data_IF_483214959168
#
_entry.id   IF_483214959168
#
_cell.length_a   1.000
_cell.length_b   1.000
_cell.length_c   1.000
_cell.angle_alpha   90.00
_cell.angle_beta   90.00
_cell.angle_gamma   90.00
#
_symmetry.space_group_name_H-M   'P 1'
#
loop_
_entity.id
_entity.type
_entity.pdbx_description
1 polymer ?
#
# COMPACT_ATOMS: atom_id res chain seq x y z
N UNK A 1 17.55 -9.19 -55.32
CA UNK A 1 17.77 -8.10 -53.75
C UNK A 1 16.84 -9.00 -52.97
N UNK A 2 17.40 -9.05 -51.80
CA UNK A 2 15.80 -9.17 -50.78
C UNK A 2 16.27 -8.06 -50.08
N UNK A 3 14.85 -7.51 -49.56
CA UNK A 3 14.39 -6.18 -48.52
C UNK A 3 15.18 -4.64 -48.81
N UNK A 4 15.99 -4.91 -49.98
CA UNK A 4 16.99 -3.99 -50.53
C UNK A 4 18.42 -3.77 -50.28
N UNK A 5 18.43 -5.12 -49.72
CA UNK A 5 20.58 -5.18 -49.04
C UNK A 5 20.82 -6.15 -50.14
N UNK A 6 22.41 -6.67 -50.18
CA UNK A 6 22.34 -7.50 -51.31
C UNK A 6 22.73 -6.95 -52.40
N UNK A 7 23.29 -7.76 -53.71
CA UNK A 7 24.05 -7.72 -54.98
C UNK A 7 22.56 -8.07 -55.87
N UNK A 8 22.04 -7.19 -56.49
CA UNK A 8 21.17 -7.27 -58.07
C UNK A 8 21.70 -8.94 -58.44
N UNK A 9 22.78 -9.31 -58.99
CA UNK A 9 23.09 -10.48 -59.52
C UNK A 9 24.70 -10.73 -58.97
N UNK A 10 25.19 -12.13 -58.43
CA UNK A 10 26.55 -12.51 -58.42
C UNK A 10 27.31 -12.65 -59.38
N UNK A 11 27.02 -12.24 -60.64
CA UNK A 11 28.00 -12.66 -61.88
C UNK A 11 28.50 -11.41 -61.52
N UNK A 12 30.27 -11.37 -62.25
CA UNK A 12 31.04 -10.31 -61.90
C UNK A 12 31.54 -9.49 -61.20
N UNK A 13 30.90 -10.26 -59.68
CA UNK A 13 31.51 -9.86 -58.05
C UNK A 13 33.06 -10.71 -57.59
N UNK A 14 32.78 -12.01 -58.38
CA UNK A 14 33.61 -12.90 -58.04
C UNK A 14 33.53 -13.33 -56.56
N UNK A 15 32.05 -13.13 -55.83
CA UNK A 15 31.87 -14.02 -54.95
C UNK A 15 30.48 -14.51 -55.00
N UNK A 16 30.12 -15.72 -54.19
CA UNK A 16 29.06 -16.73 -54.24
C UNK A 16 27.50 -15.85 -53.58
N UNK A 17 27.84 -14.42 -53.95
CA UNK A 17 26.52 -13.31 -53.85
C UNK A 17 25.79 -13.94 -51.94
N UNK A 18 26.66 -14.52 -51.07
CA UNK A 18 25.94 -14.63 -49.48
C UNK A 18 26.16 -13.46 -48.33
N UNK A 19 25.10 -13.58 -48.21
CA UNK A 19 24.65 -12.32 -47.34
C UNK A 19 24.47 -12.73 -46.01
N UNK A 20 25.10 -12.50 -45.28
CA UNK A 20 24.97 -12.66 -43.92
C UNK A 20 24.27 -11.34 -43.11
N UNK A 21 23.27 -11.33 -41.88
CA UNK A 21 22.83 -10.78 -40.79
C UNK A 21 24.29 -10.10 -40.63
N UNK A 22 24.10 -8.55 -39.94
CA UNK A 22 25.35 -8.54 -39.08
C UNK A 22 24.74 -8.44 -37.51
N UNK A 23 25.41 -9.14 -37.16
CA UNK A 23 25.28 -9.69 -35.68
C UNK A 23 25.16 -8.49 -34.48
N UNK A 24 26.57 -7.34 -34.86
CA UNK A 24 26.79 -6.80 -34.38
C UNK A 24 26.29 -5.38 -34.28
N UNK A 25 25.29 -5.31 -35.15
CA UNK A 25 24.43 -3.71 -35.81
C UNK A 25 23.13 -4.16 -34.71
N UNK A 26 23.75 -2.98 -33.54
CA UNK A 26 22.43 -2.88 -32.59
C UNK A 26 21.44 -2.21 -33.03
N UNK A 27 20.23 -2.98 -33.32
CA UNK A 27 19.09 -1.42 -33.69
C UNK A 27 19.05 -0.63 -32.88
N UNK A 28 19.39 0.62 -33.78
CA UNK A 28 18.85 2.27 -32.72
C UNK A 28 17.46 2.08 -32.49
N UNK A 29 17.22 1.53 -30.90
CA UNK A 29 16.22 1.37 -30.48
C UNK A 29 15.44 3.35 -30.82
N UNK A 30 14.29 3.33 -31.42
CA UNK A 30 14.11 4.14 -31.73
C UNK A 30 13.93 5.34 -30.16
N UNK A 31 14.62 6.72 -30.18
CA UNK A 31 14.49 7.52 -28.96
C UNK A 31 13.37 7.26 -27.91
N UNK A 32 13.52 6.37 -27.14
CA UNK A 32 12.50 6.11 -25.86
C UNK A 32 11.28 6.94 -26.00
N UNK A 33 11.59 8.57 -26.28
CA UNK A 33 10.92 9.75 -26.19
C UNK A 33 9.46 9.54 -26.98
N UNK A 34 9.43 8.74 -28.23
CA UNK A 34 8.28 9.02 -29.41
C UNK A 34 7.20 7.53 -28.39
N UNK A 35 7.58 6.48 -27.58
CA UNK A 35 6.78 5.71 -26.70
C UNK A 35 6.30 6.06 -25.64
N UNK A 36 6.95 7.76 -25.02
CA UNK A 36 6.49 8.06 -23.80
C UNK A 36 5.71 9.02 -23.84
N UNK A 37 4.70 8.57 -24.59
CA UNK A 37 3.36 9.90 -25.04
C UNK A 37 2.62 9.47 -23.80
N UNK A 38 1.53 10.45 -23.21
CA UNK A 38 0.59 10.43 -22.47
C UNK A 38 -0.05 8.98 -22.22
N UNK A 39 0.14 8.29 -22.63
CA UNK A 39 -0.04 6.70 -22.26
C UNK A 39 0.93 6.24 -21.42
N UNK A 40 2.51 6.45 -21.49
CA UNK A 40 3.46 5.99 -20.41
C UNK A 40 3.13 6.92 -19.19
N UNK A 41 2.61 7.90 -18.99
CA UNK A 41 2.30 9.07 -17.92
C UNK A 41 0.85 8.29 -16.91
N UNK A 42 0.17 7.85 -17.73
CA UNK A 42 -1.24 7.33 -17.44
C UNK A 42 -1.35 6.05 -16.80
N UNK A 43 -0.24 5.06 -17.86
CA UNK A 43 0.29 3.83 -16.98
C UNK A 43 1.10 3.55 -15.67
N UNK A 44 1.60 4.53 -15.64
CA UNK A 44 2.63 5.15 -14.34
C UNK A 44 1.65 4.84 -13.05
N UNK A 45 1.10 6.19 -13.51
CA UNK A 45 -0.29 6.55 -12.71
C UNK A 45 -1.02 5.68 -12.40
N UNK A 46 -1.70 4.74 -13.23
CA UNK A 46 -2.38 3.49 -13.11
C UNK A 46 -1.36 2.65 -12.18
N UNK A 47 -0.60 2.52 -12.51
CA UNK A 47 0.21 1.63 -11.39
C UNK A 47 0.65 1.76 -10.03
N UNK A 48 0.92 3.44 -9.92
CA UNK A 48 1.14 4.03 -8.79
C UNK A 48 -0.13 4.25 -8.17
N UNK A 49 -1.27 4.19 -8.79
CA UNK A 49 -2.68 3.75 -8.23
C UNK A 49 -2.88 2.84 -7.52
N UNK A 50 -2.64 1.52 -8.45
CA UNK A 50 -2.69 0.34 -7.74
C UNK A 50 -1.83 0.17 -6.59
N UNK A 51 -0.55 0.66 -6.47
CA UNK A 51 -0.05 0.47 -5.51
C UNK A 51 -0.07 1.09 -4.11
N UNK A 52 -0.88 2.42 -4.27
CA UNK A 52 -1.05 3.24 -3.53
C UNK A 52 -2.69 3.23 -2.99
N UNK A 53 -3.66 2.16 -3.14
CA UNK A 53 -4.73 1.94 -3.18
C UNK A 53 -4.67 1.40 -1.64
N UNK A 54 -5.59 2.45 -1.06
CA UNK A 54 -5.98 2.14 0.25
C UNK A 54 -6.71 0.68 0.83
N UNK A 55 -6.55 0.32 1.63
CA UNK A 55 -6.96 -1.13 2.03
C UNK A 55 -8.87 -0.58 1.96
N UNK A 56 -9.57 -1.70 1.70
CA UNK A 56 -11.10 -1.18 2.05
C UNK A 56 -11.43 -2.03 3.45
N UNK A 57 -11.82 -1.09 3.97
CA UNK A 57 -12.23 -1.62 5.81
C UNK A 57 -13.72 -2.61 4.98
N UNK A 58 -14.27 -2.42 4.56
CA UNK A 58 -15.39 -3.39 4.21
C UNK A 58 -14.96 -4.65 3.63
N UNK A 59 -13.95 -4.22 2.72
CA UNK A 59 -13.68 -6.07 2.17
C UNK A 59 -12.99 -6.42 3.38
N UNK A 60 -12.36 -6.15 3.76
CA UNK A 60 -11.43 -6.45 5.31
C UNK A 60 -12.40 -7.25 6.34
N UNK A 61 -13.55 -6.70 6.57
CA UNK A 61 -14.22 -7.35 7.42
C UNK A 61 -15.70 -8.05 6.83
N UNK A 62 -15.17 -8.28 5.49
CA UNK A 62 -16.51 -9.30 4.62
C UNK A 62 -15.26 -10.46 4.90
N UNK A 63 -14.06 -10.23 4.57
CA UNK A 63 -13.13 -11.62 4.75
C UNK A 63 -12.98 -12.07 5.85
N UNK A 64 -13.34 -11.26 6.66
CA UNK A 64 -12.86 -11.57 8.52
C UNK A 64 -14.70 -12.71 8.80
N UNK A 65 -15.73 -12.24 8.23
CA UNK A 65 -17.15 -12.82 8.35
C UNK A 65 -16.66 -14.00 7.45
N UNK A 66 -16.88 -14.25 6.56
CA UNK A 66 -16.36 -15.06 5.72
C UNK A 66 -15.65 -16.23 6.03
N UNK A 67 -14.24 -15.82 6.35
CA UNK A 67 -13.24 -16.59 7.46
C UNK A 67 -14.08 -17.60 8.36
N UNK A 68 -15.02 -16.45 9.36
CA UNK A 68 -16.03 -17.12 10.60
C UNK A 68 -16.55 -18.14 10.35
N UNK A 69 -17.53 -17.89 8.63
CA UNK A 69 -18.92 -19.01 8.55
C UNK A 69 -18.22 -19.98 7.73
N UNK A 70 -16.67 -19.82 7.26
CA UNK A 70 -16.24 -21.48 6.93
C UNK A 70 -15.78 -22.12 8.23
N UNK A 71 -14.96 -21.54 8.85
CA UNK A 71 -14.79 -22.63 10.30
C UNK A 71 -16.36 -23.31 10.77
N UNK A 72 -17.25 -22.14 10.59
CA UNK A 72 -18.73 -23.16 10.78
C UNK A 72 -19.11 -23.94 9.91
N UNK A 73 -19.02 -23.90 8.94
CA UNK A 73 -19.54 -24.87 7.86
C UNK A 73 -18.70 -26.24 7.70
N UNK A 74 -17.28 -25.75 8.35
CA UNK A 74 -16.45 -27.04 8.48
C UNK A 74 -16.64 -27.77 9.13
N UNK A 75 -17.19 -27.24 10.67
CA UNK A 75 -17.80 -27.84 11.67
C UNK A 75 -18.91 -28.65 11.91
N UNK A 76 -20.13 -28.11 10.60
CA UNK A 76 -21.03 -28.57 10.47
C UNK A 76 -20.82 -29.93 9.94
N UNK A 77 -19.94 -29.83 8.53
CA UNK A 77 -19.75 -31.29 7.72
C UNK A 77 -19.11 -31.82 8.48
N UNK A 78 -17.95 -31.90 9.47
CA UNK A 78 -17.57 -32.84 10.75
C UNK A 78 -18.30 -33.29 11.14
N UNK A 79 -19.59 -32.97 11.99
CA UNK A 79 -20.67 -33.42 12.67
C UNK A 79 -21.32 -34.20 12.24
N UNK A 80 -21.78 -34.03 10.75
CA UNK A 80 -23.03 -34.53 9.78
C UNK A 80 -22.08 -35.99 9.69
N UNK A 81 -21.07 -35.93 8.93
CA UNK A 81 -19.80 -36.90 8.68
C UNK A 81 -19.73 -38.23 9.89
N UNK A 82 -19.91 -37.32 11.21
CA UNK A 82 -20.11 -38.44 12.18
C UNK A 82 -21.26 -38.79 12.61
N UNK A 83 -22.64 -38.22 12.19
CA UNK A 83 -24.27 -38.60 11.88
C UNK A 83 -24.75 -38.31 13.46
N UNK A 84 -24.57 -36.85 13.69
CA UNK A 84 -25.16 -36.22 14.88
C UNK A 84 -26.60 -35.76 14.36
N UNK A 85 -27.91 -35.47 15.46
CA UNK A 85 -28.48 -34.88 14.99
C UNK A 85 -28.76 -33.54 14.77
N UNK A 86 -29.80 -32.92 13.92
CA UNK A 86 -29.66 -31.76 13.60
C UNK A 86 -29.60 -30.57 14.70
N UNK A 87 -30.22 -30.78 15.68
CA UNK A 87 -30.37 -29.94 16.72
C UNK A 87 -29.27 -29.63 17.79
N UNK A 88 -28.38 -30.88 17.83
CA UNK A 88 -27.17 -31.04 18.46
C UNK A 88 -26.57 -30.19 17.36
N UNK A 89 -26.19 -30.20 16.00
CA UNK A 89 -25.31 -29.59 15.39
C UNK A 89 -25.34 -28.48 15.60
N UNK A 90 -27.12 -27.67 14.94
CA UNK A 90 -27.18 -26.28 15.25
C UNK A 90 -26.57 -25.30 16.65
N UNK A 91 -27.12 -25.95 17.65
CA UNK A 91 -26.82 -25.70 19.03
C UNK A 91 -24.97 -25.25 19.29
N UNK A 92 -24.33 -26.35 18.64
CA UNK A 92 -22.55 -26.84 18.97
C UNK A 92 -21.92 -25.51 17.57
N UNK A 93 -22.76 -25.33 16.81
CA UNK A 93 -22.22 -24.75 15.64
C UNK A 93 -22.39 -23.03 15.64
N UNK A 94 -23.63 -22.73 16.35
CA UNK A 94 -24.06 -21.49 17.21
C UNK A 94 -23.49 -21.45 18.28
N UNK A 95 -22.88 -21.99 19.44
CA UNK A 95 -21.90 -21.55 20.09
C UNK A 95 -20.60 -21.63 19.81
N UNK A 96 -20.00 -22.05 18.79
CA UNK A 96 -18.68 -21.81 18.15
C UNK A 96 -18.84 -20.62 17.73
N UNK A 97 -19.44 -20.47 16.23
CA UNK A 97 -20.00 -18.82 16.13
C UNK A 97 -20.07 -17.66 17.10
N UNK A 98 -20.64 -18.09 18.34
CA UNK A 98 -20.14 -17.19 19.26
C UNK A 98 -18.72 -16.80 19.98
N UNK A 99 -18.36 -17.98 20.31
CA UNK A 99 -16.83 -18.22 20.70
C UNK A 99 -15.88 -17.76 19.38
N UNK A 100 -15.97 -18.05 17.99
CA UNK A 100 -15.29 -17.15 17.11
C UNK A 100 -15.03 -15.78 17.16
N UNK A 101 -16.36 -14.96 17.24
CA UNK A 101 -16.60 -14.14 17.10
C UNK A 101 -15.73 -13.15 18.31
N UNK A 102 -16.44 -13.47 19.82
CA UNK A 102 -14.97 -13.36 20.95
C UNK A 102 -14.01 -13.20 21.10
N UNK A 103 -13.01 -14.67 19.83
CA UNK A 103 -12.26 -14.69 19.95
C UNK A 103 -11.44 -13.86 19.20
N UNK A 104 -11.54 -13.30 18.51
CA UNK A 104 -11.58 -12.49 16.97
C UNK A 104 -11.32 -11.16 17.23
N UNK A 105 -12.05 -10.45 18.22
CA UNK A 105 -12.14 -9.27 18.98
C UNK A 105 -10.27 -9.33 19.36
N UNK A 106 -9.82 -8.53 20.00
CA UNK A 106 -8.19 -8.37 18.96
C UNK A 106 -7.22 -9.19 19.31
N UNK A 107 -7.54 -10.43 19.43
CA UNK A 107 -6.17 -11.22 19.64
C UNK A 107 -5.59 -12.37 18.58
N UNK A 108 -4.16 -11.42 17.91
CA UNK A 108 -3.20 -12.70 17.57
C UNK A 108 -3.64 -12.92 15.60
N UNK A 109 -2.87 -11.73 15.06
CA UNK A 109 -2.86 -12.20 13.56
C UNK A 109 -1.37 -13.43 13.92
N UNK A 110 -2.45 -14.89 13.83
CA UNK A 110 -1.57 -16.18 13.79
C UNK A 110 -1.12 -16.10 12.12
N UNK A 111 -0.14 -15.78 11.76
CA UNK A 111 0.76 -16.16 10.53
C UNK A 111 0.17 -16.88 9.72
N UNK A 112 -0.72 -16.17 8.77
CA UNK A 112 -1.20 -17.11 7.56
C UNK A 112 -0.96 -15.59 6.85
N UNK A 113 0.58 -16.65 6.18
CA UNK A 113 1.24 -15.35 4.87
C UNK A 113 -0.47 -14.92 4.22
N UNK A 114 -0.78 -13.86 4.01
CA UNK A 114 -1.65 -13.81 2.89
C UNK A 114 -1.47 -14.13 1.62
N UNK A 115 -2.53 -15.05 1.56
CA UNK A 115 -2.44 -15.60 -0.07
C UNK A 115 -2.25 -14.68 -1.35
N UNK A 116 -1.68 -15.13 -2.57
CA UNK A 116 -1.79 -13.82 -3.24
C UNK A 116 -3.44 -13.31 -3.74
N UNK A 117 -3.91 -13.95 -3.43
CA UNK A 117 -5.44 -13.72 -3.69
C UNK A 117 -6.20 -12.51 -2.83
N UNK A 118 -5.71 -12.07 -1.47
CA UNK A 118 -5.91 -11.43 -0.30
C UNK A 118 -5.28 -9.89 -0.66
N UNK A 119 -5.73 -9.13 -1.72
CA UNK A 119 -4.93 -7.79 -2.15
C UNK A 119 -5.32 -6.15 -1.41
N UNK A 120 -6.18 -6.86 -0.67
CA UNK A 120 -6.66 -5.84 0.54
C UNK A 120 -5.64 -5.71 1.70
N UNK A 121 -5.65 -7.53 2.67
CA UNK A 121 -5.02 -7.49 3.60
C UNK A 121 -3.70 -7.31 3.09
N UNK A 122 -2.79 -7.59 1.83
CA UNK A 122 -1.62 -7.41 1.65
C UNK A 122 -1.50 -5.60 1.60
N UNK A 123 -2.68 -4.93 1.41
CA UNK A 123 -2.10 -4.02 1.15
C UNK A 123 -2.18 -2.76 2.47
N UNK A 124 -3.15 -3.27 3.22
CA UNK A 124 -3.56 -2.89 4.77
C UNK A 124 -2.23 -3.36 5.39
N UNK A 125 -1.42 -4.80 5.36
CA UNK A 125 0.07 -4.73 5.85
C UNK A 125 0.84 -3.94 5.49
N UNK A 126 1.26 -4.10 4.00
CA UNK A 126 1.90 -3.16 3.82
C UNK A 126 1.79 -1.08 4.14
N UNK A 127 0.71 -0.81 4.29
CA UNK A 127 0.81 0.79 5.05
C UNK A 127 0.90 0.57 6.54
N UNK A 128 0.68 -0.77 7.01
CA UNK A 128 1.20 -0.44 8.43
C UNK A 128 2.55 -0.83 8.43
N UNK A 129 3.37 -1.35 7.62
CA UNK A 129 5.09 -1.92 7.61
C UNK A 129 5.49 -0.19 6.88
N UNK A 130 4.60 0.38 5.60
CA UNK A 130 4.99 1.36 5.57
C UNK A 130 4.85 2.72 6.41
N UNK A 131 3.78 2.94 7.51
CA UNK A 131 3.75 3.67 8.54
C UNK A 131 4.81 3.41 9.64
N UNK A 132 5.30 2.36 9.98
CA UNK A 132 6.62 1.94 10.95
C UNK A 132 7.27 2.17 10.88
N UNK A 133 7.59 2.22 8.83
CA UNK A 133 9.16 2.82 8.29
C UNK A 133 9.01 4.37 8.44
N UNK A 134 7.94 5.03 8.27
CA UNK A 134 7.63 6.49 8.21
C UNK A 134 7.74 7.03 9.75
N UNK A 135 7.79 6.56 10.72
CA UNK A 135 7.67 6.93 11.66
C UNK A 135 9.38 6.56 12.20
N UNK A 136 10.16 5.43 12.05
CA UNK A 136 11.22 5.26 12.04
C UNK A 136 12.31 5.68 11.45
N UNK A 137 11.79 6.47 10.27
CA UNK A 137 13.10 7.61 9.77
C UNK A 137 12.57 8.80 10.24
N UNK A 138 11.67 9.36 10.59
CA UNK A 138 11.14 10.77 11.34
C UNK A 138 10.45 11.50 10.23
N UNK A 139 9.51 10.66 9.19
CA UNK A 139 8.60 11.45 8.38
C UNK A 139 7.45 11.48 9.00
N UNK A 140 6.81 12.55 8.94
CA UNK A 140 5.57 13.55 9.84
C UNK A 140 4.67 12.58 8.69
N UNK A 141 3.65 12.44 9.48
CA UNK A 141 2.02 12.37 9.33
C UNK A 141 1.67 12.95 8.03
N UNK A 142 1.79 13.91 8.14
CA UNK A 142 0.96 14.73 6.99
C UNK A 142 2.59 15.35 5.67
N UNK A 143 3.49 14.19 6.03
CA UNK A 143 4.22 14.43 4.60
C UNK A 143 3.97 14.00 3.36
N UNK A 144 3.21 14.78 2.34
CA UNK A 144 2.65 14.06 0.80
C UNK A 144 4.34 14.59 -0.18
N UNK A 145 4.16 12.78 -0.52
CA UNK A 145 5.49 12.56 -1.85
C UNK A 145 5.35 13.54 -3.08
N UNK A 146 6.31 13.84 -3.39
CA UNK A 146 6.54 15.30 -4.25
C UNK A 146 6.22 16.41 -4.03
N UNK A 147 5.96 16.69 -2.84
CA UNK A 147 5.61 18.23 -2.35
C UNK A 147 6.14 19.06 -2.10
N UNK A 148 7.95 18.69 -2.02
CA UNK A 148 9.53 19.18 -1.61
C UNK A 148 9.60 20.04 -2.45
N UNK A 149 8.70 20.51 -4.27
CA UNK A 149 9.05 21.61 -4.60
C UNK A 149 8.14 22.80 -4.81
N UNK A 150 6.88 22.29 -4.17
CA UNK A 150 5.72 23.56 -3.77
C UNK A 150 6.79 24.68 -2.85
N UNK A 151 6.55 25.68 -3.49
CA UNK A 151 7.16 26.94 -2.05
C UNK A 151 5.87 27.36 -1.67
N UNK A 152 4.95 27.69 -2.17
CA UNK A 152 3.35 27.87 -1.14
C UNK A 152 3.31 26.97 0.53
N UNK A 153 3.78 25.38 0.05
CA UNK A 153 3.33 24.80 1.26
C UNK A 153 4.47 24.79 1.69
N UNK A 154 6.17 25.18 1.98
CA UNK A 154 6.88 25.84 2.58
C UNK A 154 6.71 26.85 3.34
N UNK A 155 6.31 27.86 2.76
CA UNK A 155 5.62 28.74 3.36
C UNK A 155 4.86 28.94 4.18
N UNK A 156 3.29 27.75 4.14
CA UNK A 156 2.37 27.71 4.96
C UNK A 156 2.88 27.03 6.25
N UNK A 157 3.94 26.01 6.27
CA UNK A 157 4.64 24.61 6.98
C UNK A 157 5.25 25.96 7.99
N UNK A 158 6.42 26.75 7.55
CA UNK A 158 6.72 27.48 8.46
C UNK A 158 5.74 28.92 9.31
N UNK A 159 4.88 28.98 8.54
CA UNK A 159 3.86 30.21 9.26
C UNK A 159 3.57 29.23 10.25
N UNK A 160 3.09 27.61 9.95
CA UNK A 160 2.17 27.45 10.94
C UNK A 160 3.34 26.75 12.33
N UNK A 161 4.63 26.52 12.04
CA UNK A 161 5.07 26.29 13.02
C UNK A 161 5.39 27.32 13.87
N UNK A 162 5.62 28.89 13.05
CA UNK A 162 5.96 30.14 13.70
C UNK A 162 4.76 30.61 14.84
N UNK A 163 3.15 29.90 14.20
CA UNK A 163 2.01 30.20 14.91
C UNK A 163 2.37 29.51 16.34
N UNK A 164 2.36 27.68 15.87
CA UNK A 164 2.68 27.16 17.43
C UNK A 164 3.35 27.39 17.90
N UNK A 165 4.75 28.05 17.68
CA UNK A 165 5.71 28.47 18.84
C UNK A 165 5.71 29.63 19.44
N UNK A 166 4.78 30.96 19.09
CA UNK A 166 3.92 32.09 19.78
C UNK A 166 3.00 31.24 20.50
N UNK A 167 2.19 30.45 20.41
CA UNK A 167 1.25 30.12 20.96
C UNK A 167 1.51 29.46 22.49
N UNK A 168 2.60 28.55 22.14
CA UNK A 168 3.74 28.05 23.23
C UNK A 168 4.36 29.15 24.21
N UNK A 169 5.00 29.92 23.30
CA UNK A 169 5.43 30.92 24.38
C UNK A 169 3.96 31.66 25.35
N UNK A 170 3.17 32.00 24.14
CA UNK A 170 1.81 32.20 25.39
C UNK A 170 1.38 31.52 26.18
N UNK A 171 1.46 30.55 25.87
CA UNK A 171 0.92 29.30 27.67
C UNK A 171 1.96 29.31 28.15
N UNK A 172 3.09 29.61 27.88
CA UNK A 172 4.39 29.86 29.17
C UNK A 172 4.15 30.51 29.49
N UNK A 173 3.95 31.42 28.94
CA UNK A 173 3.91 33.29 30.11
C UNK A 173 2.81 32.85 30.75
N UNK A 174 1.49 32.44 29.71
CA UNK A 174 0.18 32.14 31.31
C UNK A 174 0.36 31.66 32.38
N UNK A 175 1.12 30.14 32.30
CA UNK A 175 1.46 29.39 33.77
C UNK A 175 2.76 30.00 34.59
N UNK A 176 3.31 30.92 33.94
CA UNK A 176 4.27 31.56 34.88
C UNK A 176 3.40 32.44 35.98
N UNK A 177 2.65 33.27 35.15
CA UNK A 177 1.73 34.25 35.72
C UNK A 177 0.71 33.75 36.60
N UNK A 178 0.40 32.49 36.32
CA UNK A 178 -0.90 31.84 37.03
C UNK A 178 0.21 31.32 38.40
N UNK A 179 1.39 30.61 38.53
CA UNK A 179 2.19 30.18 39.54
C UNK A 179 2.67 31.39 40.17
N UNK A 180 2.81 33.12 39.42
CA UNK A 180 2.63 33.97 40.42
C UNK A 180 2.14 34.62 41.14
N UNK A 181 0.75 34.64 40.71
CA UNK A 181 -0.36 34.69 41.77
C UNK A 181 -0.99 33.77 42.57
N UNK A 182 -0.48 32.49 42.37
CA UNK A 182 -0.97 31.70 43.57
C UNK A 182 0.19 31.71 44.70
N UNK A 183 1.15 32.14 44.61
CA UNK A 183 2.11 32.32 45.22
C UNK A 183 1.87 33.48 45.95
N UNK A 184 1.05 34.40 45.59
CA UNK A 184 0.72 35.77 46.67
C UNK A 184 -0.52 35.88 46.86
N UNK A 185 -0.64 34.79 46.65
CA UNK A 185 -2.74 34.39 47.48
C UNK A 185 -2.12 33.67 48.75
N UNK A 186 -1.39 32.85 48.65
CA UNK A 186 -1.05 31.83 50.42
C UNK A 186 0.26 32.86 51.02
N UNK A 187 0.19 33.76 50.74
CA UNK A 187 1.23 34.85 51.94
C UNK A 187 0.23 36.02 52.97
N UNK A 188 -0.79 35.73 52.78
CA UNK A 188 -2.10 36.52 53.22
C UNK A 188 -2.45 35.79 54.90
#
# INVERSE_FOLDING_TARGET
MYNGIGLTTPRGSGTNGYVQRNLSSVRVKRPRDERGGERDEKDRERLESQLNRQPNADILEHQRKRQLEVKCAELQDMMEEQGYSAEEIEEKVNSFRMMLQEKEEPLQSSIDRPTVTETHALAAANQQKNDRLRAAFGISSDYVDGSSFHADRKEKKEQLEKQERLEREKQQQQKYTEVGEGVKREVI
#
